data_IF_237806575212
#
_entry.id   IF_237806575212
#
_cell.length_a   1.000
_cell.length_b   1.000
_cell.length_c   1.000
_cell.angle_alpha   90.00
_cell.angle_beta   90.00
_cell.angle_gamma   90.00
#
_symmetry.space_group_name_H-M   'P 1'
#
loop_
_entity.id
_entity.type
_entity.pdbx_description
1 polymer ?
#
# COMPACT_ATOMS: atom_id res chain seq x y z
N UNK A 1 -23.71 5.56 -6.41
CA UNK A 1 -24.95 4.03 -6.46
C UNK A 1 -24.46 2.93 -6.45
N UNK A 2 -23.32 2.55 -7.18
CA UNK A 2 -22.55 0.96 -7.26
C UNK A 2 -22.04 0.51 -5.95
N UNK A 3 -21.16 1.11 -5.41
CA UNK A 3 -20.00 1.15 -3.93
C UNK A 3 -21.44 0.58 -2.88
N UNK A 4 -22.57 1.75 -3.02
CA UNK A 4 -23.16 1.55 -1.89
C UNK A 4 -23.77 0.18 -1.82
N UNK A 5 -24.56 -0.54 -3.13
CA UNK A 5 -25.47 -1.40 -3.25
C UNK A 5 -24.59 -3.02 -3.04
N UNK A 6 -23.24 -2.22 -3.15
CA UNK A 6 -21.90 -3.51 -2.80
C UNK A 6 -22.20 -3.85 -1.19
N UNK A 7 -22.28 -2.61 -0.39
CA UNK A 7 -21.80 -2.96 0.88
C UNK A 7 -23.09 -3.57 1.39
N UNK A 8 -24.02 -3.24 1.21
CA UNK A 8 -25.39 -3.61 1.26
C UNK A 8 -25.68 -5.39 1.03
N UNK A 9 -25.37 -5.45 -0.02
CA UNK A 9 -25.29 -6.90 -0.61
C UNK A 9 -23.98 -7.71 0.40
N UNK A 10 -22.76 -6.97 -0.11
CA UNK A 10 -21.74 -7.73 1.45
C UNK A 10 -22.37 -7.97 2.53
N UNK A 11 -23.38 -7.18 3.15
CA UNK A 11 -23.63 -7.09 4.95
C UNK A 11 -25.01 -8.26 4.58
N UNK A 12 -26.01 -7.99 3.52
CA UNK A 12 -26.94 -9.47 3.57
C UNK A 12 -26.06 -10.70 3.40
N UNK A 13 -25.06 -11.17 2.51
CA UNK A 13 -24.47 -12.42 2.50
C UNK A 13 -24.20 -13.01 3.89
N UNK A 14 -22.97 -11.71 4.31
CA UNK A 14 -22.58 -12.10 5.74
C UNK A 14 -23.57 -12.27 6.82
N UNK A 15 -24.66 -11.57 6.81
CA UNK A 15 -25.83 -11.89 7.94
C UNK A 15 -26.54 -12.75 7.65
N UNK A 16 -26.90 -13.47 6.77
CA UNK A 16 -27.63 -14.76 6.13
C UNK A 16 -26.94 -16.05 6.03
N UNK A 17 -25.30 -15.65 6.10
CA UNK A 17 -25.36 -16.99 6.20
C UNK A 17 -24.97 -17.81 7.44
N UNK A 18 -25.52 -19.40 7.23
CA UNK A 18 -25.20 -19.88 7.88
C UNK A 18 -24.26 -19.80 9.60
N UNK A 19 -24.88 -20.69 10.67
CA UNK A 19 -23.92 -20.58 11.79
C UNK A 19 -22.44 -21.69 11.55
N UNK A 20 -21.42 -20.96 12.00
CA UNK A 20 -20.77 -21.90 11.21
C UNK A 20 -20.09 -23.08 12.34
N UNK A 21 -20.31 -24.61 12.29
CA UNK A 21 -19.97 -25.15 13.52
C UNK A 21 -19.34 -25.86 13.55
N UNK A 22 -18.13 -26.73 12.25
CA UNK A 22 -17.02 -27.09 12.03
C UNK A 22 -16.14 -26.30 10.81
N UNK A 23 -15.31 -27.60 10.74
CA UNK A 23 -14.19 -26.78 9.90
C UNK A 23 -14.84 -26.92 8.14
N UNK A 24 -15.98 -27.78 7.59
CA UNK A 24 -16.77 -27.56 6.18
C UNK A 24 -17.29 -26.49 5.76
N UNK A 25 -17.61 -25.87 7.08
CA UNK A 25 -18.69 -25.05 7.66
C UNK A 25 -17.92 -23.12 7.59
N UNK A 26 -16.90 -23.56 7.86
CA UNK A 26 -15.15 -22.24 8.17
C UNK A 26 -14.86 -22.54 6.86
N UNK A 27 -15.12 -23.90 6.05
CA UNK A 27 -14.31 -23.62 4.69
C UNK A 27 -15.22 -22.99 3.49
N UNK A 28 -16.30 -23.22 3.63
CA UNK A 28 -17.41 -22.23 2.69
C UNK A 28 -17.31 -20.93 3.17
N UNK A 29 -17.39 -20.54 4.66
CA UNK A 29 -17.20 -19.03 5.15
C UNK A 29 -16.18 -18.74 4.48
N UNK A 30 -14.92 -18.86 4.57
CA UNK A 30 -13.50 -18.29 4.13
C UNK A 30 -13.81 -17.73 2.43
N UNK A 31 -13.93 -18.83 1.61
CA UNK A 31 -14.21 -18.79 0.37
C UNK A 31 -15.42 -17.67 0.23
N UNK A 32 -15.91 -17.32 0.90
CA UNK A 32 -17.06 -16.45 0.99
C UNK A 32 -16.54 -15.39 1.25
N UNK A 33 -15.73 -15.17 2.50
CA UNK A 33 -14.94 -14.16 2.36
C UNK A 33 -13.57 -13.59 1.48
N UNK A 34 -13.53 -14.57 0.87
CA UNK A 34 -12.50 -14.25 -0.12
C UNK A 34 -13.64 -13.46 -1.47
N UNK A 35 -14.45 -14.01 -1.88
CA UNK A 35 -15.08 -13.52 -2.41
C UNK A 35 -15.42 -12.23 -2.20
N UNK A 36 -15.82 -11.73 -1.14
CA UNK A 36 -16.03 -10.62 -0.78
C UNK A 36 -14.62 -9.29 -0.64
N UNK A 37 -13.12 -10.14 -0.38
CA UNK A 37 -12.87 -9.30 -0.56
C UNK A 37 -12.07 -8.59 -1.60
N UNK A 38 -12.23 -9.86 -2.40
CA UNK A 38 -11.63 -9.76 -4.09
C UNK A 38 -13.77 -8.11 -4.67
N UNK A 39 -14.21 -8.88 -4.89
CA UNK A 39 -15.49 -7.87 -5.31
C UNK A 39 -15.10 -6.21 -4.61
N UNK A 40 -14.77 -6.40 -3.19
CA UNK A 40 -14.50 -4.85 -2.43
C UNK A 40 -13.22 -4.24 -3.24
N UNK A 41 -12.23 -4.72 -4.43
CA UNK A 41 -10.83 -4.50 -4.18
C UNK A 41 -10.70 -2.88 -5.13
N UNK A 42 -12.22 -2.79 -5.81
CA UNK A 42 -11.90 -1.60 -6.37
C UNK A 42 -12.37 -0.20 -5.70
N UNK A 43 -13.40 -0.27 -4.48
CA UNK A 43 -13.84 0.44 -3.66
C UNK A 43 -13.32 1.79 -3.77
N UNK A 44 -12.30 1.94 -2.89
CA UNK A 44 -11.64 2.61 -2.63
C UNK A 44 -11.16 4.11 -4.31
N UNK A 45 -10.41 3.19 -5.28
CA UNK A 45 -10.15 4.21 -6.83
C UNK A 45 -12.11 4.67 -6.86
N UNK A 46 -12.66 3.81 -6.84
CA UNK A 46 -14.49 3.86 -6.84
C UNK A 46 -15.14 5.25 -6.61
N UNK A 47 -14.45 5.50 -5.06
CA UNK A 47 -15.28 6.48 -3.84
C UNK A 47 -14.27 7.32 -4.25
N UNK A 48 -13.10 7.43 -4.78
CA UNK A 48 -12.48 8.68 -4.55
C UNK A 48 -12.30 9.46 -6.04
N UNK A 49 -12.89 8.66 -7.23
CA UNK A 49 -13.37 9.08 -8.34
C UNK A 49 -14.47 9.95 -8.28
N UNK A 50 -15.29 8.92 -7.64
CA UNK A 50 -16.94 9.58 -7.25
C UNK A 50 -16.85 11.18 -6.38
N UNK A 51 -15.78 11.28 -5.90
CA UNK A 51 -15.91 12.31 -5.06
C UNK A 51 -15.38 13.31 -5.39
N UNK A 52 -14.23 12.94 -6.26
CA UNK A 52 -13.45 14.08 -7.59
C UNK A 52 -14.80 14.64 -8.15
N UNK A 53 -15.63 14.08 -8.99
CA UNK A 53 -16.69 14.34 -9.70
C UNK A 53 -17.73 15.21 -9.23
N UNK A 54 -17.81 15.20 -7.82
CA UNK A 54 -18.91 15.85 -6.79
C UNK A 54 -18.41 16.73 -5.75
N UNK A 55 -17.01 17.02 -6.29
CA UNK A 55 -15.86 17.95 -5.23
C UNK A 55 -16.66 19.54 -5.36
N UNK A 56 -17.14 19.89 -6.41
CA UNK A 56 -17.39 21.30 -6.71
C UNK A 56 -19.05 21.27 -6.08
N UNK A 57 -19.95 20.25 -5.42
CA UNK A 57 -20.89 20.75 -5.22
C UNK A 57 -21.23 20.10 -3.89
N UNK A 58 -19.84 19.71 -3.01
CA UNK A 58 -19.98 19.38 -1.67
C UNK A 58 -18.30 19.90 -0.84
N UNK A 59 -18.84 20.51 0.46
CA UNK A 59 -17.88 20.66 1.36
C UNK A 59 -16.47 19.79 1.45
N UNK A 60 -15.06 20.14 1.33
CA UNK A 60 -14.07 19.27 1.56
C UNK A 60 -13.99 18.85 2.62
N UNK A 61 -14.04 19.62 3.51
CA UNK A 61 -14.01 18.47 5.35
C UNK A 61 -14.99 17.85 5.49
N UNK A 62 -16.25 17.33 4.88
CA UNK A 62 -16.81 16.14 4.77
C UNK A 62 -16.76 15.39 3.73
N UNK A 63 -16.30 15.71 2.75
CA UNK A 63 -15.64 14.73 1.99
C UNK A 63 -14.89 13.98 2.68
N UNK A 64 -13.47 14.91 2.82
CA UNK A 64 -12.20 14.16 3.61
C UNK A 64 -12.75 13.05 5.05
N UNK A 65 -13.56 14.06 6.31
CA UNK A 65 -13.59 13.05 7.33
C UNK A 65 -14.75 11.75 6.46
N UNK A 66 -15.37 11.74 5.57
CA UNK A 66 -15.80 10.15 5.01
C UNK A 66 -14.98 9.47 4.11
N UNK A 67 -14.27 10.02 3.52
CA UNK A 67 -13.14 9.26 3.41
C UNK A 67 -12.27 8.51 4.52
N UNK A 68 -11.50 9.41 4.96
CA UNK A 68 -10.81 8.46 6.13
C UNK A 68 -11.61 7.80 7.18
N UNK A 69 -12.69 7.86 7.16
CA UNK A 69 -13.62 6.87 8.23
C UNK A 69 -13.97 5.34 7.15
N UNK A 70 -14.14 5.69 5.77
CA UNK A 70 -14.18 4.91 4.71
C UNK A 70 -13.29 4.06 4.33
N UNK A 71 -12.17 4.46 4.60
CA UNK A 71 -10.88 4.22 3.94
C UNK A 71 -10.02 3.19 5.73
N UNK A 72 -10.37 3.69 6.92
CA UNK A 72 -9.89 2.68 7.78
C UNK A 72 -10.95 1.63 8.24
N UNK A 73 -12.38 2.45 7.78
CA UNK A 73 -13.36 1.03 7.99
C UNK A 73 -12.75 -0.57 7.09
N UNK A 74 -13.01 0.04 5.89
CA UNK A 74 -11.85 -1.39 4.64
C UNK A 74 -10.53 -1.89 5.40
N UNK A 75 -9.61 -0.84 5.56
CA UNK A 75 -8.68 -1.52 6.01
C UNK A 75 -9.12 -2.66 7.31
N UNK A 76 -9.96 -1.99 8.54
CA UNK A 76 -9.78 -3.09 9.20
C UNK A 76 -10.81 -4.03 9.32
N UNK A 77 -11.95 -4.13 8.20
CA UNK A 77 -12.59 -5.47 7.84
C UNK A 77 -11.71 -6.45 6.78
N UNK A 78 -10.68 -5.31 5.97
CA UNK A 78 -10.22 -6.45 5.07
C UNK A 78 -9.25 -7.08 6.35
N UNK A 79 -8.14 -6.75 6.91
CA UNK A 79 -7.55 -7.24 7.54
C UNK A 79 -8.01 -8.47 8.26
N UNK A 80 -9.47 -8.44 8.92
CA UNK A 80 -9.41 -9.05 9.89
C UNK A 80 -10.09 -10.42 8.84
N UNK A 81 -10.55 -10.05 8.05
CA UNK A 81 -10.94 -11.27 6.81
C UNK A 81 -9.62 -11.76 6.00
N UNK A 82 -8.91 -11.27 5.34
CA UNK A 82 -7.90 -11.89 5.30
C UNK A 82 -6.32 -12.80 6.05
N UNK A 83 -7.10 -12.21 7.97
CA UNK A 83 -6.12 -12.76 8.47
C UNK A 83 -7.14 -14.23 8.93
N UNK A 84 -8.30 -14.17 9.11
CA UNK A 84 -8.95 -14.94 9.08
C UNK A 84 -8.79 -16.40 7.69
N UNK A 85 -9.03 -15.88 6.84
CA UNK A 85 -8.49 -16.81 5.01
C UNK A 85 -7.05 -16.85 5.52
N UNK A 86 -6.05 -16.20 5.87
CA UNK A 86 -5.07 -16.77 5.64
C UNK A 86 -4.59 -18.17 7.12
N UNK A 87 -4.96 -18.07 8.37
CA UNK A 87 -5.44 -18.60 9.32
C UNK A 87 -5.95 -20.23 8.65
N UNK A 88 -7.28 -19.85 8.19
CA UNK A 88 -8.25 -21.47 7.42
C UNK A 88 -7.50 -22.27 6.40
N UNK A 89 -6.43 -21.55 5.70
CA UNK A 89 -5.70 -21.77 4.57
C UNK A 89 -4.50 -22.46 5.03
N UNK A 90 -3.72 -21.94 6.70
CA UNK A 90 -2.79 -22.91 7.15
C UNK A 90 -3.34 -24.34 7.80
N UNK A 91 -4.59 -23.65 8.57
CA UNK A 91 -4.85 -25.32 9.38
C UNK A 91 -5.81 -26.33 8.13
N UNK A 92 -6.14 -26.03 7.36
CA UNK A 92 -6.29 -26.91 6.53
C UNK A 92 -5.16 -27.80 5.49
N UNK A 93 -4.15 -27.27 5.40
CA UNK A 93 -2.13 -27.44 4.73
C UNK A 93 -1.96 -28.01 5.76
N UNK A 94 -2.48 -28.13 7.11
CA UNK A 94 -1.64 -28.96 8.19
C UNK A 94 -2.42 -29.96 8.50
N UNK A 95 -3.97 -30.40 8.39
CA UNK A 95 -4.71 -31.42 8.15
C UNK A 95 -4.66 -32.30 7.22
N UNK A 96 -3.80 -32.12 5.96
CA UNK A 96 -3.40 -33.40 5.47
C UNK A 96 -3.74 -33.34 3.80
N UNK A 97 -4.20 -32.47 3.36
CA UNK A 97 -4.26 -31.68 1.66
C UNK A 97 -3.20 -31.44 0.81
N UNK A 98 -1.98 -30.63 1.43
CA UNK A 98 -1.69 -30.45 0.75
C UNK A 98 0.15 -30.43 1.18
N UNK A 99 1.19 -31.75 0.78
CA UNK A 99 2.56 -31.29 1.11
C UNK A 99 3.52 -30.20 -0.05
N UNK A 100 2.99 -28.60 0.51
CA UNK A 100 3.74 -27.92 -0.06
C UNK A 100 3.65 -26.49 0.42
N UNK A 101 4.99 -26.35 0.71
CA UNK A 101 5.82 -25.28 1.54
C UNK A 101 5.23 -24.99 2.88
N UNK A 102 6.15 -25.26 3.72
CA UNK A 102 5.86 -25.40 5.52
C UNK A 102 5.75 -23.86 5.49
N UNK A 103 4.96 -23.46 6.08
CA UNK A 103 4.72 -21.98 6.80
C UNK A 103 6.30 -21.82 7.65
N UNK A 104 6.62 -20.39 6.85
CA UNK A 104 8.01 -20.22 7.64
C UNK A 104 7.65 -20.04 9.01
N UNK A 105 8.88 -20.50 10.23
CA UNK A 105 8.61 -20.06 11.53
C UNK A 105 8.66 -18.62 11.88
N UNK A 106 7.31 -18.53 12.16
CA UNK A 106 7.42 -16.94 12.89
C UNK A 106 6.19 -16.19 12.17
N UNK A 107 5.53 -16.44 11.01
CA UNK A 107 4.05 -15.91 10.28
C UNK A 107 3.06 -16.35 10.96
N UNK A 108 1.88 -15.65 11.02
CA UNK A 108 0.76 -16.21 11.86
C UNK A 108 -0.03 -15.43 11.05
N UNK A 109 -0.57 -15.92 9.91
CA UNK A 109 -1.55 -15.97 8.67
C UNK A 109 -1.18 -14.38 8.34
N UNK A 110 -1.42 -12.51 8.23
CA UNK A 110 -1.11 -12.26 7.01
C UNK A 110 0.04 -11.29 8.32
N UNK A 111 -0.17 -11.34 9.35
CA UNK A 111 1.31 -10.90 10.13
C UNK A 111 2.38 -11.74 10.10
N UNK A 112 3.53 -10.95 10.15
CA UNK A 112 4.39 -11.24 9.99
C UNK A 112 5.47 -10.75 11.81
N UNK A 113 6.07 -12.01 12.64
CA UNK A 113 6.90 -11.63 13.67
C UNK A 113 8.37 -11.28 13.33
N UNK A 114 9.15 -11.36 11.99
CA UNK A 114 10.14 -11.00 11.38
C UNK A 114 10.08 -10.10 10.00
N UNK A 115 8.81 -9.04 10.74
CA UNK A 115 9.24 -7.89 9.25
C UNK A 115 10.36 -6.95 9.44
N UNK A 116 10.95 -6.83 8.04
CA UNK A 116 12.36 -6.36 8.50
C UNK A 116 11.97 -5.32 7.32
N UNK A 117 11.74 -3.78 7.70
CA UNK A 117 11.71 -2.98 7.10
C UNK A 117 13.09 -2.60 6.02
N UNK A 118 14.05 -2.92 6.39
CA UNK A 118 15.02 -2.38 5.55
C UNK A 118 14.99 -3.28 4.02
N UNK A 119 14.64 -4.36 3.92
CA UNK A 119 13.88 -5.17 2.90
C UNK A 119 12.88 -4.71 2.04
N UNK A 120 11.63 -4.20 3.21
CA UNK A 120 10.45 -4.02 2.69
C UNK A 120 11.14 -2.39 1.67
N UNK A 121 11.91 -1.74 2.09
CA UNK A 121 11.94 0.04 1.64
C UNK A 121 13.03 -0.88 0.20
N UNK A 122 13.81 -1.80 0.14
CA UNK A 122 14.74 -2.02 -1.17
C UNK A 122 13.67 -2.69 -2.04
N UNK A 123 12.34 -3.43 -1.43
CA UNK A 123 11.66 -4.33 -2.37
C UNK A 123 10.47 -3.07 -3.30
N UNK A 124 10.41 -2.58 -2.68
CA UNK A 124 9.48 -1.46 -2.74
C UNK A 124 10.40 -0.53 -3.78
N UNK A 125 11.91 0.04 -3.19
CA UNK A 125 12.17 1.32 -4.10
C UNK A 125 12.15 0.40 -5.61
N UNK A 126 12.99 -0.65 -5.63
CA UNK A 126 13.26 -1.19 -7.27
C UNK A 126 12.02 -1.56 -7.56
N UNK A 127 10.55 -1.87 -7.12
CA UNK A 127 9.23 -1.94 -8.02
C UNK A 127 9.03 -0.67 -8.10
N UNK A 128 9.30 0.65 -7.79
CA UNK A 128 9.09 2.09 -7.79
C UNK A 128 10.10 2.40 -9.19
N UNK A 129 11.40 2.35 -8.91
CA UNK A 129 12.56 2.56 -9.99
C UNK A 129 12.58 1.99 -11.18
N UNK A 130 11.27 -0.01 -11.41
CA UNK A 130 11.34 0.40 -12.74
C UNK A 130 10.47 0.72 -13.33
N UNK A 131 9.11 1.56 -12.57
CA UNK A 131 8.12 2.42 -12.77
C UNK A 131 8.43 3.74 -13.27
N UNK A 132 9.74 4.38 -12.67
CA UNK A 132 10.20 5.41 -13.48
C UNK A 132 10.96 5.51 -14.49
N UNK A 133 11.62 4.12 -14.23
CA UNK A 133 12.55 3.68 -15.69
C UNK A 133 11.80 4.02 -16.66
N UNK A 134 10.75 3.12 -16.52
CA UNK A 134 9.86 3.09 -17.43
C UNK A 134 8.67 4.15 -18.17
N UNK A 135 8.51 5.36 -17.11
CA UNK A 135 7.88 6.45 -17.50
C UNK A 135 8.88 7.65 -17.66
N UNK A 136 9.95 7.89 -17.09
CA UNK A 136 10.71 9.00 -17.07
C UNK A 136 12.05 8.82 -17.84
N UNK A 137 12.20 7.22 -17.59
CA UNK A 137 13.84 7.24 -18.70
C UNK A 137 15.04 7.16 -17.38
N UNK A 138 14.66 7.15 -16.36
CA UNK A 138 15.74 7.99 -15.54
C UNK A 138 15.06 7.44 -13.47
N UNK A 139 16.04 7.02 -13.03
CA UNK A 139 15.20 6.46 -11.69
C UNK A 139 16.51 7.05 -10.71
N UNK A 140 15.94 8.22 -9.28
CA UNK A 140 16.96 7.93 -8.42
C UNK A 140 17.85 7.30 -8.33
N UNK A 141 19.01 7.18 -7.04
CA UNK A 141 19.26 6.14 -6.26
C UNK A 141 18.88 5.95 -4.84
N UNK A 142 18.84 4.66 -4.46
CA UNK A 142 18.51 4.89 -3.45
C UNK A 142 19.73 4.26 -2.36
N UNK A 143 19.65 5.35 -0.99
CA UNK A 143 20.86 4.74 -0.43
C UNK A 143 20.06 4.70 1.32
N UNK A 144 20.25 3.91 1.66
CA UNK A 144 19.57 3.01 2.92
C UNK A 144 20.67 3.36 4.47
N UNK A 145 20.24 4.31 5.46
CA UNK A 145 21.48 4.19 6.63
C UNK A 145 20.10 3.83 7.63
N UNK A 146 21.28 4.17 8.72
CA UNK A 146 20.51 3.93 10.02
C UNK A 146 20.95 2.08 10.46
N UNK A 147 19.56 1.50 11.06
CA UNK A 147 19.35 0.46 12.03
C UNK A 147 18.84 -0.30 11.02
N UNK A 148 20.16 -1.20 9.87
CA UNK A 148 19.01 -2.14 8.94
C UNK A 148 18.54 -3.15 9.43
N UNK A 149 19.09 -3.92 10.20
CA UNK A 149 18.86 -5.17 10.95
C UNK A 149 17.71 -5.51 11.73
N UNK A 150 16.81 -4.34 12.19
CA UNK A 150 15.82 -4.16 12.72
C UNK A 150 14.65 -4.96 12.23
N UNK A 151 14.25 -6.05 12.99
CA UNK A 151 12.88 -6.46 13.16
C UNK A 151 11.89 -6.57 14.22
N UNK A 152 10.90 -6.50 13.30
CA UNK A 152 9.54 -6.19 14.19
C UNK A 152 8.40 -7.12 14.13
N UNK A 153 7.39 -7.40 14.49
CA UNK A 153 5.63 -8.00 14.62
C UNK A 153 5.12 -6.83 14.20
N UNK A 154 4.74 -7.45 12.92
CA UNK A 154 3.49 -6.21 12.33
C UNK A 154 3.38 -6.72 10.80
N UNK A 155 2.55 -5.76 10.21
CA UNK A 155 1.65 -6.40 8.72
C UNK A 155 2.64 -5.85 7.64
N UNK A 156 2.94 -6.75 6.79
CA UNK A 156 3.72 -6.40 5.72
C UNK A 156 3.31 -5.53 4.87
N UNK A 157 1.73 -6.01 4.49
CA UNK A 157 1.32 -5.48 3.34
C UNK A 157 1.08 -3.56 3.58
N UNK A 158 0.77 -3.69 4.63
CA UNK A 158 0.76 -2.09 5.31
C UNK A 158 2.02 -1.62 5.29
N UNK A 159 2.91 -1.54 5.17
CA UNK A 159 4.33 -1.20 5.05
C UNK A 159 4.89 -1.00 3.83
N UNK A 160 4.11 -2.42 2.99
CA UNK A 160 4.62 -2.07 0.97
C UNK A 160 3.87 -0.82 0.67
N UNK A 161 2.38 -1.19 0.80
CA UNK A 161 1.85 0.51 0.68
C UNK A 161 2.44 1.27 0.99
N UNK A 162 2.77 1.76 2.58
CA UNK A 162 2.71 3.39 2.80
C UNK A 162 4.30 3.59 1.68
N UNK A 163 5.12 2.51 2.06
CA UNK A 163 6.47 3.07 1.09
C UNK A 163 6.27 3.23 -0.32
N UNK A 164 5.73 2.21 -1.10
CA UNK A 164 5.43 2.42 -2.11
C UNK A 164 5.01 3.96 -3.07
N UNK A 165 3.57 4.35 -2.25
CA UNK A 165 2.92 5.38 -2.55
C UNK A 165 4.35 6.71 -1.94
N UNK A 166 4.70 6.51 -0.47
CA UNK A 166 6.08 7.54 -0.60
C UNK A 166 6.87 7.73 -1.36
N UNK A 167 7.86 6.38 -1.69
CA UNK A 167 8.61 6.42 -2.88
C UNK A 167 8.28 6.56 -4.34
N UNK A 168 6.90 6.18 -4.93
CA UNK A 168 6.61 7.08 -5.73
C UNK A 168 6.62 8.92 -5.85
N UNK A 169 6.29 9.35 -4.94
CA UNK A 169 6.16 10.73 -4.55
C UNK A 169 7.31 11.12 -4.94
N UNK A 170 8.41 10.98 -3.92
CA UNK A 170 9.90 10.73 -3.78
C UNK A 170 10.85 10.84 -5.46
N UNK A 171 10.67 9.70 -5.70
CA UNK A 171 11.21 9.34 -7.10
C UNK A 171 10.58 10.33 -8.07
N UNK A 172 9.35 10.38 -8.52
CA UNK A 172 8.66 11.41 -9.10
C UNK A 172 9.34 13.11 -9.05
N UNK A 173 9.13 13.49 -7.87
CA UNK A 173 10.10 14.87 -7.75
C UNK A 173 11.28 15.07 -8.03
N UNK A 174 11.83 14.00 -7.99
CA UNK A 174 13.31 13.92 -7.95
C UNK A 174 13.94 13.77 -9.65
N UNK A 175 13.14 13.07 -10.20
CA UNK A 175 13.05 12.97 -11.23
C UNK A 175 12.97 14.28 -12.18
N UNK A 176 11.82 15.00 -12.07
CA UNK A 176 11.49 15.86 -12.50
C UNK A 176 12.29 17.46 -11.79
N UNK A 177 13.36 17.26 -10.91
CA UNK A 177 13.83 18.42 -10.57
C UNK A 177 15.09 18.52 -11.69
N UNK A 178 14.51 19.99 -11.75
CA UNK A 178 16.04 20.56 -12.52
C UNK A 178 17.38 20.04 -11.73
N UNK A 179 18.14 19.83 -12.51
CA UNK A 179 19.57 19.54 -11.84
C UNK A 179 20.00 20.72 -11.13
N UNK A 180 20.03 20.83 -10.04
CA UNK A 180 20.33 21.98 -9.32
C UNK A 180 21.91 21.71 -8.58
N UNK A 181 22.88 21.76 -8.82
CA UNK A 181 24.43 22.45 -8.46
C UNK A 181 23.82 22.94 -6.53
N UNK A 182 24.24 21.61 -6.11
CA UNK A 182 23.86 22.04 -4.55
C UNK A 182 24.59 22.92 -4.18
N UNK A 183 24.00 23.80 -3.41
CA UNK A 183 25.05 24.52 -1.89
C UNK A 183 24.85 23.96 -0.98
N UNK A 184 26.59 23.78 -0.66
CA UNK A 184 25.94 22.68 0.26
C UNK A 184 25.49 23.63 1.90
N UNK A 185 24.56 23.11 2.34
CA UNK A 185 23.81 23.60 3.88
C UNK A 185 24.55 22.51 4.65
N UNK A 186 25.34 22.83 4.99
CA UNK A 186 25.52 21.53 6.78
C UNK A 186 24.13 21.24 6.97
N UNK A 187 23.60 19.70 7.18
CA UNK A 187 22.53 19.34 8.19
C UNK A 187 22.78 19.83 9.37
N UNK A 188 21.58 20.48 10.12
CA UNK A 188 21.64 20.88 11.52
C UNK A 188 21.54 19.16 11.69
N UNK A 189 22.09 18.66 12.62
CA UNK A 189 23.23 17.34 13.12
C UNK A 189 21.71 16.08 12.99
N UNK A 190 21.99 15.21 11.75
CA UNK A 190 21.37 14.02 12.26
C UNK A 190 21.68 13.58 13.70
N UNK A 191 20.61 14.07 14.70
CA UNK A 191 20.56 13.11 16.10
C UNK A 191 20.92 12.12 16.32
N UNK A 192 22.59 12.15 16.45
CA UNK A 192 23.30 10.91 16.93
C UNK A 192 22.48 10.72 18.39
N UNK A 193 21.62 9.60 18.36
CA UNK A 193 21.60 9.45 19.88
C UNK A 193 23.13 9.17 20.59
N UNK A 194 23.35 10.50 21.10
CA UNK A 194 24.56 10.43 21.74
C UNK A 194 23.62 10.39 23.13
N UNK A 195 23.53 9.71 23.98
CA UNK A 195 23.45 9.84 25.50
C UNK A 195 21.83 9.70 25.78
N UNK A 196 21.15 8.52 24.98
CA UNK A 196 19.63 8.37 26.23
C UNK A 196 20.47 7.54 27.58
N UNK A 197 19.87 7.99 28.41
CA UNK A 197 19.94 6.80 29.25
C UNK A 197 19.43 5.54 29.35
N UNK A 198 21.00 4.22 29.38
CA UNK A 198 20.59 3.36 29.52
C UNK A 198 19.26 2.66 30.61
N UNK A 199 18.38 2.38 29.46
CA UNK A 199 16.71 1.70 30.71
C UNK A 199 15.61 1.95 29.62
N UNK A 200 15.46 2.24 28.12
CA UNK A 200 14.05 2.46 27.45
C UNK A 200 14.79 1.81 25.62
N UNK A 201 14.32 0.85 25.37
CA UNK A 201 14.49 0.20 23.89
C UNK A 201 13.54 1.30 23.50
N UNK A 202 13.58 1.97 22.47
CA UNK A 202 12.47 3.05 21.79
C UNK A 202 11.18 1.99 21.48
N UNK A 203 10.05 2.74 22.16
CA UNK A 203 8.77 1.80 21.99
C UNK A 203 8.42 1.99 20.71
N UNK A 204 8.77 2.12 19.34
CA UNK A 204 8.78 2.94 18.03
C UNK A 204 9.68 2.48 17.34
N UNK A 205 9.33 2.15 16.02
CA UNK A 205 9.85 2.40 14.62
C UNK A 205 9.87 3.65 13.83
N UNK A 206 10.76 4.37 13.53
CA UNK A 206 11.13 5.15 12.51
C UNK A 206 11.30 5.22 11.48
N UNK A 207 10.62 5.31 10.18
CA UNK A 207 11.33 5.33 8.75
C UNK A 207 11.42 6.56 8.23
N UNK A 208 12.38 7.31 7.92
CA UNK A 208 12.53 8.68 7.51
C UNK A 208 12.85 8.64 5.86
N UNK A 209 12.44 8.84 4.59
CA UNK A 209 12.42 9.38 3.87
C UNK A 209 13.02 10.68 3.22
N UNK A 210 13.97 11.22 2.76
CA UNK A 210 14.76 12.18 2.24
C UNK A 210 14.74 11.96 0.70
N UNK A 211 14.35 13.36 -0.16
CA UNK A 211 14.64 13.42 -1.59
C UNK A 211 14.78 14.73 -1.77
N UNK A 212 15.51 15.23 -3.08
CA UNK A 212 15.87 15.92 -3.49
C UNK A 212 15.34 16.50 -4.55
N UNK A 213 13.80 16.41 -4.62
CA UNK A 213 12.72 16.63 -5.56
C UNK A 213 12.58 18.15 -5.47
N UNK A 214 13.00 18.87 -5.10
CA UNK A 214 12.62 20.53 -4.50
C UNK A 214 12.17 20.92 -3.55
N UNK A 215 11.25 20.02 -3.09
CA UNK A 215 10.38 20.14 -2.13
C UNK A 215 8.97 21.01 -2.43
N UNK A 216 8.10 21.09 -1.19
CA UNK A 216 6.65 21.29 -1.18
C UNK A 216 6.61 23.21 -1.50
N UNK A 217 5.89 23.76 -1.84
CA UNK A 217 5.70 25.08 -2.13
C UNK A 217 4.92 25.23 -1.12
N UNK A 218 5.23 26.56 -0.01
CA UNK A 218 4.28 26.82 1.32
C UNK A 218 2.94 26.84 0.46
N UNK A 219 2.43 27.11 -0.36
CA UNK A 219 1.17 27.39 -1.00
C UNK A 219 0.12 25.90 -1.54
N UNK A 220 0.69 24.84 -0.77
CA UNK A 220 0.65 23.79 -1.02
C UNK A 220 0.82 22.71 0.01
N UNK A 221 1.35 23.13 1.23
CA UNK A 221 1.42 22.29 2.32
C UNK A 221 0.16 21.90 2.88
N UNK A 222 -0.75 22.79 2.86
CA UNK A 222 -2.09 23.04 3.51
C UNK A 222 -2.65 21.67 2.91
N UNK A 223 -2.45 21.09 1.60
CA UNK A 223 -3.17 20.29 0.59
C UNK A 223 -3.05 19.40 0.39
N UNK A 224 -1.56 18.98 0.88
CA UNK A 224 -0.75 17.50 0.68
C UNK A 224 -1.47 16.00 1.19
N UNK A 225 -2.42 16.84 2.39
CA UNK A 225 -3.24 15.58 2.73
C UNK A 225 -4.38 15.56 2.41
N UNK A 226 -4.80 16.85 1.34
CA UNK A 226 -6.38 16.64 0.97
C UNK A 226 -6.45 15.83 -0.21
N UNK A 227 -7.27 14.76 0.26
CA UNK A 227 -8.37 14.02 -1.02
C UNK A 227 -8.24 14.87 -2.47
N UNK A 228 -8.11 14.25 -3.04
CA UNK A 228 -8.32 14.99 -4.70
C UNK A 228 -7.27 16.05 -4.74
N UNK A 229 -6.45 16.72 -4.36
CA UNK A 229 -5.02 17.45 -4.45
C UNK A 229 -3.81 16.78 -4.83
N UNK A 230 -3.77 17.01 -6.44
CA UNK A 230 -2.03 16.10 -7.26
C UNK A 230 -1.86 17.79 -7.81
N UNK A 231 -0.86 17.30 -7.88
CA UNK A 231 0.50 18.12 -8.93
C UNK A 231 0.20 17.64 -10.20
N UNK A 232 0.21 16.37 -10.31
CA UNK A 232 1.16 15.42 -11.17
C UNK A 232 0.23 15.99 -12.75
N UNK A 233 -1.10 16.82 -12.24
CA UNK A 233 -1.73 17.30 -13.41
C UNK A 233 -1.18 18.30 -13.90
N UNK A 234 -0.29 19.40 -13.36
CA UNK A 234 0.66 20.63 -14.19
C UNK A 234 1.50 20.27 -14.21
N UNK A 235 2.11 19.15 -14.33
CA UNK A 235 3.32 18.44 -14.99
C UNK A 235 3.32 17.94 -16.51
N UNK A 236 2.30 17.68 -16.73
CA UNK A 236 1.69 16.52 -18.08
C UNK A 236 0.64 17.24 -18.19
N UNK A 237 1.15 18.88 -18.97
CA UNK A 237 0.48 19.58 -19.99
C UNK A 237 1.14 18.76 -21.82
N UNK A 238 1.34 17.90 -21.93
CA UNK A 238 1.12 17.10 -23.27
C UNK A 238 0.89 15.76 -22.98
N UNK A 239 -0.65 16.01 -23.18
CA UNK A 239 -1.36 14.87 -23.43
C UNK A 239 -2.75 13.96 -22.92
N UNK A 240 -3.66 14.15 -23.12
CA UNK A 240 -5.00 13.81 -22.02
C UNK A 240 -4.83 12.57 -21.43
N UNK A 241 -4.84 12.55 -20.52
CA UNK A 241 -4.85 11.34 -18.98
C UNK A 241 -4.42 12.25 -17.88
N UNK A 242 -5.77 12.45 -17.19
CA UNK A 242 -6.01 13.05 -15.89
C UNK A 242 -5.44 12.49 -14.67
N UNK A 243 -4.30 11.72 -15.22
CA UNK A 243 -4.43 10.90 -13.42
C UNK A 243 -2.20 10.83 -13.25
N UNK A 244 -1.43 12.03 -14.11
CA UNK A 244 -0.47 11.67 -13.90
C UNK A 244 0.59 9.92 -14.36
N UNK A 245 1.98 10.28 -14.01
CA UNK A 245 2.53 9.35 -14.79
C UNK A 245 2.78 7.83 -14.13
N UNK A 246 1.45 7.56 -13.15
CA UNK A 246 1.05 6.67 -12.90
C UNK A 246 0.05 6.07 -12.98
N UNK A 247 -1.16 6.66 -13.57
CA UNK A 247 -2.35 6.78 -13.48
C UNK A 247 -2.90 5.33 -14.28
N UNK A 248 -1.96 4.72 -15.42
CA UNK A 248 -1.70 3.40 -15.82
C UNK A 248 -2.29 2.27 -14.88
N UNK A 249 -1.58 2.40 -14.06
CA UNK A 249 -1.78 1.78 -12.15
C UNK A 249 -3.52 1.44 -11.51
N UNK A 250 -3.97 2.08 -11.94
CA UNK A 250 -5.55 2.51 -11.21
C UNK A 250 -6.45 1.38 -12.20
N UNK A 251 -5.75 0.77 -13.11
CA UNK A 251 -6.72 -0.44 -14.15
C UNK A 251 -6.09 -1.80 -13.63
N UNK A 252 -6.30 -2.04 -12.36
CA UNK A 252 -6.42 -3.45 -11.70
C UNK A 252 -4.65 -3.76 -11.10
N UNK A 253 -4.90 -3.62 -9.86
CA UNK A 253 -3.48 -4.82 -9.44
C UNK A 253 -3.61 -6.44 -9.98
N UNK A 254 -4.28 -6.29 -11.66
CA UNK A 254 -3.86 -7.46 -11.92
C UNK A 254 -3.17 -7.06 -13.42
N UNK A 255 -2.92 -5.77 -14.10
CA UNK A 255 -2.07 -5.51 -14.72
C UNK A 255 -0.34 -5.86 -14.77
N UNK A 256 -0.31 -5.67 -13.09
CA UNK A 256 1.39 -6.00 -12.90
C UNK A 256 1.60 -7.30 -13.00
N UNK A 257 0.64 -8.36 -13.37
CA UNK A 257 1.00 -9.89 -13.10
C UNK A 257 0.89 -10.44 -14.59
N UNK A 258 0.33 -9.50 -15.87
CA UNK A 258 0.25 -9.96 -17.31
C UNK A 258 1.10 -9.58 -17.76
N UNK A 259 2.33 -10.12 -17.50
CA UNK A 259 3.59 -10.00 -18.38
C UNK A 259 5.08 -10.35 -18.31
N UNK A 260 5.27 -11.00 -17.53
CA UNK A 260 7.04 -11.67 -17.23
C UNK A 260 6.94 -12.85 -16.66
N UNK A 261 7.16 -14.15 -17.41
CA UNK A 261 8.18 -15.27 -16.54
C UNK A 261 8.92 -14.87 -16.14
N UNK A 262 9.19 -14.72 -15.00
CA UNK A 262 10.53 -14.44 -14.22
C UNK A 262 10.62 -14.97 -12.92
N UNK A 263 10.36 -16.46 -12.48
CA UNK A 263 10.65 -17.06 -11.66
C UNK A 263 11.91 -17.20 -11.05
N UNK A 264 11.84 -16.26 -9.64
CA UNK A 264 13.43 -15.57 -8.75
C UNK A 264 13.35 -14.39 -8.40
N UNK A 265 12.29 -14.01 -7.66
CA UNK A 265 13.33 -13.44 -6.74
C UNK A 265 11.72 -12.76 -5.66
N UNK A 266 12.46 -13.35 -4.64
CA UNK A 266 11.53 -13.17 -3.08
C UNK A 266 10.37 -11.90 -3.15
N UNK A 267 9.98 -11.49 -4.12
CA UNK A 267 9.10 -10.49 -4.42
C UNK A 267 7.33 -10.59 -2.96
N UNK A 268 7.46 -9.57 -2.13
CA UNK A 268 6.55 -9.92 -1.14
C UNK A 268 4.90 -10.50 -2.06
N UNK A 269 4.54 -9.25 -2.91
CA UNK A 269 3.66 -9.31 -3.77
C UNK A 269 3.51 -11.20 -4.68
N UNK A 270 4.87 -11.54 -4.54
CA UNK A 270 4.95 -12.81 -5.18
C UNK A 270 4.36 -13.94 -3.87
N UNK A 271 5.23 -13.99 -3.05
CA UNK A 271 5.03 -14.38 -1.28
C UNK A 271 3.47 -14.73 -1.39
N UNK A 272 2.59 -13.38 -1.27
CA UNK A 272 1.02 -13.38 -1.01
C UNK A 272 0.20 -13.59 -2.17
N UNK A 273 0.77 -13.44 -2.80
CA UNK A 273 0.05 -14.05 -4.28
C UNK A 273 0.14 -15.65 -4.13
N UNK A 274 1.18 -16.21 -3.98
CA UNK A 274 1.88 -17.42 -3.73
C UNK A 274 1.20 -18.17 -2.70
N UNK A 275 0.42 -17.72 -1.37
CA UNK A 275 -0.28 -18.13 -0.60
C UNK A 275 -1.41 -17.57 -0.62
N UNK A 276 -2.03 -17.38 -1.97
CA UNK A 276 -3.81 -16.74 -2.82
C UNK A 276 -4.41 -16.23 -2.50
N UNK A 277 -3.45 -15.02 -1.51
CA UNK A 277 -4.00 -13.63 -1.06
C UNK A 277 -3.51 -12.61 -2.42
N UNK A 278 -4.83 -12.39 -3.03
CA UNK A 278 -4.56 -11.14 -4.22
C UNK A 278 -4.30 -9.94 -3.12
N UNK A 279 -3.02 -9.05 -2.83
CA UNK A 279 -2.86 -7.60 -2.83
C UNK A 279 -3.37 -6.87 -3.41
N UNK A 280 -4.78 -6.49 -3.63
CA UNK A 280 -5.65 -5.56 -3.90
C UNK A 280 -5.54 -4.43 -3.56
N UNK A 281 -5.04 -4.12 -3.01
CA UNK A 281 -4.33 -2.60 -2.35
C UNK A 281 -4.10 -1.63 -3.85
N UNK A 282 -5.11 -1.44 -4.42
CA UNK A 282 -5.75 -0.75 -5.67
C UNK A 282 -4.37 0.85 -5.42
N UNK A 283 -3.59 1.17 -6.56
CA UNK A 283 -2.63 2.18 -6.06
C UNK A 283 -3.69 3.54 -6.00
N UNK A 284 -3.60 4.48 -4.86
CA UNK A 284 -4.00 5.61 -5.34
C UNK A 284 -3.48 6.62 -5.86
N UNK A 285 -1.76 7.05 -5.85
CA UNK A 285 -1.75 7.59 -7.02
C UNK A 285 -1.78 7.84 -8.08
N UNK A 286 -1.95 9.61 -8.50
CA UNK A 286 -2.04 9.96 -9.61
C UNK A 286 -3.83 10.42 -9.41
N UNK A 287 -4.60 10.08 -8.79
CA UNK A 287 -5.76 10.58 -7.74
C UNK A 287 -5.57 11.78 -6.82
N UNK A 288 -4.26 12.14 -6.56
CA UNK A 288 -4.20 13.33 -5.60
C UNK A 288 -4.78 12.38 -4.18
N UNK A 289 -5.01 11.55 -4.02
CA UNK A 289 -4.96 10.39 -2.53
C UNK A 289 -3.46 9.79 -2.28
N UNK A 290 -2.25 10.17 -2.34
CA UNK A 290 -1.15 9.54 -2.49
C UNK A 290 -0.20 10.80 -1.68
#
# INVERSE_FOLDING_TARGET
MRTHKLYHSSFERLATFPEVKDLEDNDEFSRELESLVEMHANDIPTIAKGFQECSKYLNQDRISSFLDLSIRGRIAVRLIAEQHIALSRAVREQSGQRLGKRQSVGEVGVASANCAPADMVRMCAAFVSELCEATLGATPPLVIDGIVDTKFAYVPVHIEYILTEILKNSHDCTAHAPSSTIVDNEDPAATSDGDKPSGSSPSYLSIRVRDEGGGVPPTNLSRIFSYAFTTAGRLAQIGEDDGGPYAAQHIGGAAAMGGGSGAGAGNVFGEIAGRGLQTGMGTIAGLGYG
#
